data_IF_330468492488
#
_entry.id   IF_330468492488
#
_cell.length_a   1.000
_cell.length_b   1.000
_cell.length_c   1.000
_cell.angle_alpha   90.00
_cell.angle_beta   90.00
_cell.angle_gamma   90.00
#
_symmetry.space_group_name_H-M   'P 1'
#
loop_
_entity.id
_entity.type
_entity.pdbx_description
1 polymer ?
#
# COMPACT_ATOMS: atom_id res chain seq x y z
N UNK A 1 18.67 10.36 14.52
CA UNK A 1 17.03 10.65 14.44
C UNK A 1 16.44 10.34 12.87
N UNK A 2 15.35 10.03 12.73
CA UNK A 2 14.91 9.11 11.43
C UNK A 2 13.19 10.27 11.47
N UNK A 3 13.44 10.98 10.98
CA UNK A 3 12.42 11.86 10.80
C UNK A 3 11.31 11.55 9.60
N UNK A 4 11.59 10.49 8.71
CA UNK A 4 10.95 9.99 7.92
C UNK A 4 10.03 8.95 8.05
N UNK A 5 10.31 7.98 9.31
CA UNK A 5 9.63 7.01 9.92
C UNK A 5 8.95 7.49 11.01
N UNK A 6 9.28 8.72 11.97
CA UNK A 6 8.56 9.55 12.46
C UNK A 6 7.02 9.75 11.87
N UNK A 7 7.15 11.11 10.81
CA UNK A 7 6.26 11.25 9.82
C UNK A 7 5.10 10.42 9.23
N UNK A 8 5.83 8.82 8.95
CA UNK A 8 4.91 8.19 8.56
C UNK A 8 4.29 7.58 9.46
N UNK A 9 4.39 7.60 10.73
CA UNK A 9 3.99 7.25 11.96
C UNK A 9 2.57 7.95 12.42
N UNK A 10 3.07 9.48 12.28
CA UNK A 10 2.02 10.55 12.47
C UNK A 10 1.00 10.60 11.30
N UNK A 11 1.52 10.31 10.43
CA UNK A 11 0.26 10.21 9.12
C UNK A 11 -0.48 9.20 8.81
N UNK A 12 0.09 8.29 9.16
CA UNK A 12 -0.63 6.77 8.95
C UNK A 12 -1.91 6.84 10.57
N UNK A 13 -1.63 7.65 11.29
CA UNK A 13 -2.89 7.67 11.85
C UNK A 13 -2.67 6.57 13.27
N UNK A 14 -1.38 6.42 13.34
CA UNK A 14 -0.27 5.32 14.63
C UNK A 14 -0.46 6.23 15.58
N UNK A 15 -0.91 5.54 16.81
CA UNK A 15 -0.32 6.36 18.44
C UNK A 15 1.22 5.64 18.62
N UNK A 16 1.96 6.51 18.42
CA UNK A 16 3.55 5.82 18.60
C UNK A 16 3.36 5.07 20.23
N UNK A 17 2.90 5.26 20.86
CA UNK A 17 2.74 4.38 22.55
C UNK A 17 2.45 3.06 22.03
N UNK A 18 1.09 3.07 20.83
CA UNK A 18 0.85 1.90 21.06
C UNK A 18 1.34 1.00 19.49
N UNK A 19 2.58 1.62 18.97
CA UNK A 19 3.24 0.88 17.97
C UNK A 19 3.76 -1.14 18.35
N UNK A 20 3.06 -1.99 17.57
CA UNK A 20 3.18 -3.17 17.42
C UNK A 20 3.53 -3.73 16.08
N UNK A 21 4.19 -5.11 16.12
CA UNK A 21 4.24 -5.73 14.83
C UNK A 21 3.19 -5.98 14.14
N UNK A 22 1.95 -5.78 14.29
CA UNK A 22 0.71 -5.82 13.75
C UNK A 22 0.75 -4.34 12.92
N UNK A 23 1.10 -3.41 13.59
CA UNK A 23 0.95 -1.84 13.39
C UNK A 23 1.45 -1.51 12.38
N UNK A 24 2.71 -2.32 12.44
CA UNK A 24 4.03 -1.89 11.50
C UNK A 24 3.52 -2.94 10.22
N UNK A 25 3.01 -4.02 10.12
CA UNK A 25 2.50 -4.85 8.64
C UNK A 25 1.71 -4.38 8.42
N UNK A 26 0.50 -4.05 8.93
CA UNK A 26 -0.64 -3.82 8.21
C UNK A 26 -1.44 -2.26 8.10
N UNK A 27 -0.18 -1.04 8.71
CA UNK A 27 -0.36 0.08 8.51
C UNK A 27 0.74 1.02 7.75
N UNK A 28 2.19 0.82 8.52
CA UNK A 28 3.16 1.34 7.77
C UNK A 28 3.71 0.75 6.74
N UNK A 29 3.69 -0.30 6.40
CA UNK A 29 4.43 -1.38 5.46
C UNK A 29 3.85 -1.22 4.05
N UNK A 30 2.66 -1.14 4.58
CA UNK A 30 1.44 -1.04 2.82
C UNK A 30 2.07 0.33 2.00
N UNK A 31 2.06 1.32 3.05
CA UNK A 31 2.19 2.77 2.65
C UNK A 31 3.78 2.42 1.82
N UNK A 32 4.68 1.71 2.15
CA UNK A 32 6.35 2.23 1.64
C UNK A 32 5.79 1.01 0.88
N UNK A 33 5.56 -0.19 0.25
CA UNK A 33 4.76 -1.23 -0.30
C UNK A 33 4.52 -0.52 -1.52
N UNK A 34 3.48 0.32 -1.69
CA UNK A 34 2.48 1.18 -2.21
C UNK A 34 3.44 1.83 -3.55
N UNK A 35 4.44 2.30 -3.44
CA UNK A 35 5.17 3.03 -3.64
C UNK A 35 6.03 2.46 -4.95
N UNK A 36 6.51 1.07 -4.50
CA UNK A 36 7.12 -0.15 -5.46
C UNK A 36 5.86 -0.08 -6.48
N UNK A 37 4.77 -0.40 -5.54
CA UNK A 37 3.43 -1.34 -6.77
C UNK A 37 3.16 -0.40 -7.57
N UNK A 38 2.90 1.14 -7.27
CA UNK A 38 2.36 2.33 -8.13
C UNK A 38 3.77 3.23 -9.04
N UNK A 39 4.89 2.79 -9.02
CA UNK A 39 5.83 3.13 -10.00
C UNK A 39 7.13 3.83 -9.44
N UNK A 40 6.73 4.52 -8.29
CA UNK A 40 7.30 6.00 -6.96
C UNK A 40 8.13 5.30 -6.20
N UNK A 41 8.67 4.27 -6.26
CA UNK A 41 9.82 3.73 -5.31
C UNK A 41 11.00 4.83 -5.02
N UNK A 42 11.28 6.12 -5.49
CA UNK A 42 12.07 6.94 -5.27
C UNK A 42 11.50 7.48 -3.74
N UNK A 43 10.43 7.83 -3.36
CA UNK A 43 9.70 8.41 -2.11
C UNK A 43 9.71 7.42 -0.98
N UNK A 44 9.79 6.36 -1.28
CA UNK A 44 10.08 5.06 -0.11
C UNK A 44 11.66 5.39 0.55
N UNK A 45 12.88 5.38 -0.70
CA UNK A 45 14.14 5.91 -0.57
C UNK A 45 14.32 6.90 0.24
N UNK A 46 13.21 8.43 -0.04
CA UNK A 46 13.90 9.91 0.14
C UNK A 46 12.87 9.70 1.84
N UNK A 47 12.03 8.64 2.23
CA UNK A 47 11.39 9.14 3.37
C UNK A 47 12.79 7.97 4.57
N UNK A 48 13.33 7.26 3.91
CA UNK A 48 14.57 6.81 4.52
C UNK A 48 15.71 7.55 4.89
N UNK A 49 16.10 8.27 3.54
CA UNK A 49 17.02 8.74 3.60
C UNK A 49 17.06 10.43 4.40
N UNK A 50 15.62 10.83 3.97
CA UNK A 50 15.77 12.59 4.42
C UNK A 50 16.15 12.65 6.07
N UNK A 51 16.76 13.70 6.28
CA UNK A 51 17.13 14.44 7.52
C UNK A 51 16.05 15.67 7.69
N UNK A 52 15.35 15.85 6.42
CA UNK A 52 14.41 17.66 6.95
C UNK A 52 13.07 16.98 7.56
N UNK A 53 13.15 17.41 8.66
CA UNK A 53 11.57 17.11 8.83
C UNK A 53 10.47 17.24 8.24
N UNK A 54 10.09 18.43 7.57
CA UNK A 54 9.26 19.32 6.61
C UNK A 54 9.19 18.16 5.29
N UNK A 55 10.24 17.71 4.36
CA UNK A 55 10.43 16.88 3.30
C UNK A 55 10.03 15.77 4.06
N UNK A 56 9.99 15.11 5.20
CA UNK A 56 9.89 14.02 6.21
C UNK A 56 8.14 13.86 5.59
N UNK A 57 7.47 15.08 6.12
CA UNK A 57 6.04 15.42 6.11
C UNK A 57 5.46 15.06 4.65
N UNK A 58 5.85 15.95 3.97
CA UNK A 58 5.58 15.59 2.71
C UNK A 58 5.96 13.89 1.97
N UNK A 59 6.50 13.54 2.38
CA UNK A 59 7.07 12.35 1.63
C UNK A 59 6.07 11.31 2.24
N UNK A 60 5.96 11.28 3.32
CA UNK A 60 4.70 10.04 4.44
C UNK A 60 3.89 10.22 4.02
N UNK A 61 3.20 11.82 3.33
CA UNK A 61 1.66 12.18 3.25
C UNK A 61 1.50 11.55 1.80
N UNK A 62 2.88 11.74 0.55
CA UNK A 62 2.34 10.75 -0.59
C UNK A 62 2.25 9.49 -0.91
N UNK A 63 3.26 8.89 0.17
CA UNK A 63 2.83 7.09 0.73
C UNK A 63 1.53 7.00 0.67
N UNK A 64 0.77 7.57 1.82
CA UNK A 64 -0.09 7.53 2.42
C UNK A 64 -1.48 7.54 0.79
N UNK A 65 -1.28 8.71 0.08
CA UNK A 65 -2.28 8.98 -1.33
C UNK A 65 -1.54 7.38 -2.08
N UNK A 66 -0.83 6.97 -2.07
CA UNK A 66 -0.59 6.23 -2.92
C UNK A 66 -1.29 4.72 -2.54
N UNK A 67 -1.08 4.38 -0.80
CA UNK A 67 -1.32 3.29 -0.57
C UNK A 67 -3.24 3.35 -0.64
N UNK A 68 -4.05 4.44 -0.89
CA UNK A 68 -5.31 4.77 -0.59
C UNK A 68 -5.31 4.62 -2.39
N UNK A 69 -4.24 5.41 -3.49
CA UNK A 69 -4.55 4.57 -4.66
C UNK A 69 -4.61 3.16 -4.83
N UNK A 70 -3.21 2.70 -4.50
CA UNK A 70 -3.25 1.41 -4.52
C UNK A 70 -4.42 0.20 -4.16
N UNK A 71 -5.08 1.02 -2.86
CA UNK A 71 -6.14 0.48 -2.38
C UNK A 71 -7.08 0.36 -3.39
N UNK A 72 -7.71 1.60 -3.95
CA UNK A 72 -8.69 1.72 -5.35
C UNK A 72 -8.68 0.65 -6.00
N UNK A 73 -6.98 0.76 -6.60
CA UNK A 73 -7.23 -0.08 -7.61
C UNK A 73 -7.20 -2.06 -7.82
N UNK A 74 -6.72 -2.14 -6.11
CA UNK A 74 -7.10 -3.89 -5.60
C UNK A 74 -8.21 -4.00 -5.67
N UNK A 75 -9.46 -2.93 -5.06
CA UNK A 75 -10.19 -3.25 -5.11
C UNK A 75 -11.10 -3.28 -6.30
N UNK A 76 -10.92 -2.46 -7.08
CA UNK A 76 -11.98 -2.95 -8.53
C UNK A 76 -10.86 -4.29 -9.05
N UNK A 77 -10.16 -4.55 -9.37
CA UNK A 77 -9.38 -5.54 -9.40
C UNK A 77 -9.85 -6.94 -8.52
N UNK A 78 -10.35 -6.86 -7.55
CA UNK A 78 -10.88 -7.86 -6.45
C UNK A 78 -12.48 -8.10 -7.16
N UNK A 79 -13.23 -6.84 -7.51
CA UNK A 79 -14.85 -6.52 -7.60
C UNK A 79 -14.95 -7.31 -8.83
N UNK A 80 -14.46 -7.13 -9.86
CA UNK A 80 -13.93 -7.92 -11.73
C UNK A 80 -13.57 -8.88 -11.33
N UNK A 81 -12.86 -9.81 -10.86
CA UNK A 81 -12.43 -11.05 -10.11
C UNK A 81 -13.60 -11.69 -9.53
N UNK A 82 -14.36 -11.35 -8.77
CA UNK A 82 -15.35 -12.08 -7.93
C UNK A 82 -16.57 -12.24 -8.97
N UNK A 83 -16.89 -10.86 -10.14
CA UNK A 83 -17.41 -10.91 -10.95
C UNK A 83 -17.55 -12.39 -11.80
N UNK A 84 -15.97 -13.06 -12.57
CA UNK A 84 -16.14 -13.75 -13.17
C UNK A 84 -16.52 -14.67 -12.73
N UNK A 85 -16.68 -14.98 -11.78
CA UNK A 85 -16.59 -16.74 -10.41
C UNK A 85 -17.94 -17.19 -10.72
N UNK A 86 -18.26 -18.33 -11.07
CA UNK A 86 -19.41 -19.00 -11.37
C UNK A 86 -20.27 -19.14 -9.70
N UNK A 87 -21.65 -19.25 -9.84
CA UNK A 87 -22.43 -19.37 -9.04
C UNK A 87 -21.77 -20.93 -8.72
N UNK A 88 -22.26 -20.85 -6.83
CA UNK A 88 -21.99 -22.45 -6.14
C UNK A 88 -20.92 -22.62 -5.16
N UNK A 89 -20.18 -23.89 -5.61
CA UNK A 89 -18.95 -24.53 -5.01
C UNK A 89 -17.68 -23.93 -5.16
N UNK A 90 -16.89 -23.18 -5.34
CA UNK A 90 -15.48 -22.62 -5.53
C UNK A 90 -15.12 -24.20 -6.37
N UNK A 91 -14.35 -23.79 -7.46
CA UNK A 91 -13.70 -24.65 -8.23
C UNK A 91 -12.11 -25.14 -7.47
N UNK A 92 -11.84 -26.57 -8.03
CA UNK A 92 -10.38 -26.66 -6.82
C UNK A 92 -9.14 -25.61 -7.61
N UNK A 93 -9.25 -24.84 -8.61
CA UNK A 93 -8.31 -23.73 -8.72
C UNK A 93 -9.35 -22.54 -9.71
N UNK A 94 -8.98 -21.24 -9.04
CA UNK A 94 -9.26 -20.35 -9.89
C UNK A 94 -7.96 -19.61 -10.51
N UNK A 95 -8.63 -19.58 -12.14
CA UNK A 95 -7.39 -18.66 -12.68
C UNK A 95 -8.30 -17.65 -14.04
N UNK A 96 -8.05 -16.37 -13.39
CA UNK A 96 -9.03 -15.39 -13.88
C UNK A 96 -7.53 -14.51 -14.66
N UNK A 97 -8.05 -13.51 -15.85
CA UNK A 97 -7.11 -12.86 -16.25
C UNK A 97 -7.89 -11.29 -17.22
N UNK A 98 -7.39 -10.54 -16.89
CA UNK A 98 -8.01 -8.84 -17.53
C UNK A 98 -7.13 -8.32 -17.89
N UNK A 99 -6.83 -7.61 -19.44
CA UNK A 99 -5.79 -6.62 -19.79
C UNK A 99 -6.25 -5.57 -18.93
N UNK A 100 -6.58 -4.74 -18.18
CA UNK A 100 -6.96 -3.70 -17.52
C UNK A 100 -6.09 -3.74 -16.10
N UNK A 101 -5.87 -5.52 -15.88
CA UNK A 101 -5.37 -5.51 -14.39
C UNK A 101 -4.12 -4.93 -14.26
N UNK A 102 -3.83 -3.60 -13.28
CA UNK A 102 -3.06 -3.12 -12.98
C UNK A 102 -1.79 -4.45 -12.47
N UNK A 103 -0.55 -4.46 -12.92
CA UNK A 103 0.07 -5.49 -13.39
C UNK A 103 0.92 -5.04 -11.48
N UNK A 104 1.20 -4.05 -10.78
CA UNK A 104 2.11 -3.76 -9.85
C UNK A 104 0.80 -4.58 -8.72
N UNK A 105 -0.51 -4.64 -8.75
CA UNK A 105 -1.16 -4.93 -7.90
C UNK A 105 -2.07 -5.88 -7.96
N UNK A 106 -2.04 -6.54 -8.81
CA UNK A 106 -3.10 -7.88 -9.19
C UNK A 106 -2.28 -8.78 -8.50
N UNK A 107 -1.34 -9.35 -7.50
CA UNK A 107 -0.63 -10.22 -6.76
C UNK A 107 -1.12 -9.84 -5.49
N UNK A 108 -2.10 -9.03 -5.44
CA UNK A 108 -2.58 -8.85 -3.63
C UNK A 108 -3.95 -9.24 -3.92
N UNK A 109 -4.90 -9.39 -4.84
CA UNK A 109 -6.31 -9.89 -5.13
C UNK A 109 -6.36 -11.17 -4.86
#
# INVERSE_FOLDING_TARGET
HRPGIAALIAESGCDQASLSSTSIGFMLAPRINAAGRMGQIDLALELFLTQDPERAAQVAHQLCELNRQRQSVESEIYQQAVSMLPAGAPPEAIVLADESWHQGVVGIV
#
